data_IF_354384545387
#
_entry.id   IF_354384545387
#
_cell.length_a   1.000
_cell.length_b   1.000
_cell.length_c   1.000
_cell.angle_alpha   90.00
_cell.angle_beta   90.00
_cell.angle_gamma   90.00
#
_symmetry.space_group_name_H-M   'P 1'
#
loop_
_entity.id
_entity.type
_entity.pdbx_description
1 polymer ?
#
# COMPACT_ATOMS: atom_id res chain seq x y z
N UNK A 1 13.09 3.00 3.90
CA UNK A 1 12.30 1.73 4.04
C UNK A 1 11.39 1.28 2.83
N UNK A 2 10.76 2.32 2.16
CA UNK A 2 9.81 2.12 0.98
C UNK A 2 10.53 1.81 0.06
N UNK A 3 11.83 1.50 -0.03
CA UNK A 3 13.09 1.00 -1.04
C UNK A 3 13.40 -0.46 -0.70
N UNK A 4 12.91 -1.10 0.26
CA UNK A 4 12.79 -2.61 0.35
C UNK A 4 12.79 -3.53 -0.60
N UNK A 5 13.33 -3.81 -1.69
CA UNK A 5 13.06 -4.73 -2.84
C UNK A 5 12.41 -6.24 -2.54
N UNK A 6 12.45 -6.46 -1.41
CA UNK A 6 12.14 -7.61 -0.97
C UNK A 6 10.64 -7.32 -0.58
N UNK A 7 10.45 -6.39 0.16
CA UNK A 7 8.70 -6.08 0.08
C UNK A 7 8.29 -5.49 -1.10
N UNK A 8 8.69 -5.25 -1.76
CA UNK A 8 7.93 -4.80 -3.44
C UNK A 8 8.08 -6.37 -4.12
N UNK A 9 8.86 -6.78 -4.15
CA UNK A 9 8.92 -7.96 -4.61
C UNK A 9 7.63 -9.15 -3.48
N UNK A 10 7.34 -8.75 -3.02
CA UNK A 10 6.55 -9.61 -1.78
C UNK A 10 4.98 -9.14 -2.17
N UNK A 11 4.79 -7.90 -2.31
CA UNK A 11 3.82 -7.13 -2.54
C UNK A 11 3.20 -7.77 -3.95
N UNK A 12 4.36 -7.54 -5.08
CA UNK A 12 3.71 -8.01 -6.29
C UNK A 12 3.36 -9.12 -6.85
N UNK A 13 3.62 -9.65 -5.36
CA UNK A 13 3.20 -11.08 -5.93
C UNK A 13 1.42 -11.17 -5.27
N UNK A 14 0.60 -11.77 -6.70
CA UNK A 14 -1.19 -11.92 -6.45
C UNK A 14 -1.40 -12.61 -4.92
N UNK A 15 -2.26 -11.88 -4.27
CA UNK A 15 -2.75 -12.51 -2.91
C UNK A 15 -2.52 -14.29 -2.78
N UNK A 16 -3.62 -14.80 -3.19
CA UNK A 16 -3.67 -16.12 -3.57
C UNK A 16 -1.98 -16.88 -4.11
N UNK A 17 -1.34 -16.30 -4.37
CA UNK A 17 -0.32 -17.33 -4.32
C UNK A 17 1.06 -16.68 -3.57
N UNK A 18 0.97 -15.73 -2.59
CA UNK A 18 2.17 -15.53 -1.74
C UNK A 18 2.10 -16.42 -1.00
N UNK A 19 3.72 -17.00 -0.36
CA UNK A 19 4.23 -17.68 0.37
C UNK A 19 4.19 -17.27 2.02
N UNK A 20 4.68 -17.89 2.88
CA UNK A 20 4.73 -17.41 4.57
C UNK A 20 5.46 -16.64 4.66
N UNK A 21 6.65 -16.90 4.02
CA UNK A 21 7.41 -15.74 3.90
C UNK A 21 6.87 -14.53 3.36
N UNK A 22 6.32 -14.68 2.21
CA UNK A 22 5.77 -13.03 1.83
C UNK A 22 5.17 -12.56 2.77
N UNK A 23 4.00 -13.40 3.22
CA UNK A 23 3.35 -12.47 4.17
C UNK A 23 4.38 -12.32 5.26
N UNK A 24 5.07 -12.79 5.86
CA UNK A 24 5.97 -12.09 6.96
C UNK A 24 6.40 -10.66 6.22
N UNK A 25 7.21 -11.16 4.98
CA UNK A 25 7.99 -9.58 4.86
C UNK A 25 6.99 -8.14 4.73
N UNK A 26 5.39 -8.71 4.07
CA UNK A 26 4.73 -7.87 3.83
C UNK A 26 4.34 -7.45 5.14
N UNK A 27 3.67 -8.30 5.95
CA UNK A 27 3.67 -7.56 7.75
C UNK A 27 4.38 -6.95 8.44
N UNK A 28 5.98 -7.08 8.63
CA UNK A 28 6.99 -5.59 8.79
C UNK A 28 6.95 -5.15 8.10
N UNK A 29 6.77 -4.68 6.87
CA UNK A 29 7.00 -3.90 5.79
C UNK A 29 5.46 -2.72 6.15
N UNK A 30 4.28 -3.47 6.37
CA UNK A 30 3.08 -2.76 6.85
C UNK A 30 3.42 -1.65 7.90
N UNK A 31 3.31 -3.08 8.73
CA UNK A 31 3.90 -2.05 10.36
C UNK A 31 4.71 -1.30 10.04
N UNK A 32 5.51 -1.09 9.31
CA UNK A 32 6.73 0.40 9.38
C UNK A 32 6.17 1.49 8.52
N UNK A 33 4.81 1.36 7.63
CA UNK A 33 4.19 2.35 7.67
C UNK A 33 3.15 3.48 8.65
N UNK A 34 3.46 4.23 8.59
CA UNK A 34 3.19 5.54 10.16
C UNK A 34 1.65 5.48 9.60
N UNK A 35 0.96 5.50 8.54
CA UNK A 35 -0.40 4.97 8.08
C UNK A 35 -1.08 4.21 8.68
N UNK A 36 -0.15 2.83 8.85
CA UNK A 36 -0.99 1.75 9.46
C UNK A 36 -0.72 1.54 10.97
N UNK A 37 0.42 2.21 11.50
CA UNK A 37 0.86 2.54 12.88
C UNK A 37 -0.26 1.88 13.82
N UNK A 38 -1.01 2.09 13.50
CA UNK A 38 -2.59 2.36 14.66
C UNK A 38 -2.95 0.99 14.61
N UNK A 39 -2.64 0.22 13.90
CA UNK A 39 -3.65 -0.75 13.52
C UNK A 39 -2.99 -1.90 13.92
N UNK A 40 -4.01 -3.11 14.73
CA UNK A 40 -3.85 -3.84 15.70
C UNK A 40 -3.13 -5.05 14.79
N UNK A 41 -2.44 -5.99 15.78
CA UNK A 41 -1.69 -7.09 14.63
C UNK A 41 -2.87 -8.04 13.65
N UNK A 42 -3.90 -8.38 14.62
CA UNK A 42 -5.02 -9.14 13.95
C UNK A 42 -5.18 -8.60 12.60
N UNK A 43 -5.44 -7.23 12.62
CA UNK A 43 -6.08 -6.56 11.08
C UNK A 43 -4.69 -6.14 10.41
N UNK A 44 -3.33 -6.14 10.95
CA UNK A 44 -2.24 -6.59 10.02
C UNK A 44 -2.06 -7.77 9.42
N UNK A 45 -2.62 -8.60 9.89
CA UNK A 45 -2.12 -10.19 9.67
C UNK A 45 -3.01 -10.54 8.17
N UNK A 46 -4.36 -9.78 8.51
CA UNK A 46 -5.62 -9.90 7.67
C UNK A 46 -5.53 -9.28 6.21
N UNK A 47 -4.79 -7.78 6.52
CA UNK A 47 -4.64 -7.20 5.45
C UNK A 47 -3.24 -7.26 4.86
N UNK A 48 -2.17 -8.51 5.53
CA UNK A 48 -1.08 -8.77 4.38
C UNK A 48 -1.62 -9.99 3.27
N UNK A 49 -2.91 -10.71 3.52
CA UNK A 49 -3.93 -11.56 2.92
C UNK A 49 -4.44 -10.63 1.49
N UNK A 50 -4.51 -9.67 1.67
CA UNK A 50 -5.45 -8.73 0.51
C UNK A 50 -4.94 -7.61 0.23
N UNK A 51 -3.96 -7.02 0.75
CA UNK A 51 -3.17 -5.71 0.36
C UNK A 51 -2.79 -6.23 -1.07
N UNK A 52 -2.96 -5.31 -2.09
CA UNK A 52 -2.55 -5.24 -3.30
C UNK A 52 -1.17 -4.30 -4.10
N UNK A 53 -0.56 -4.59 -4.64
CA UNK A 53 0.52 -3.59 -5.03
C UNK A 53 -0.58 -3.15 -6.47
N UNK A 54 -0.35 -2.00 -6.94
CA UNK A 54 -0.59 -0.69 -7.61
C UNK A 54 0.56 -0.30 -8.50
N UNK A 55 0.73 0.09 -9.59
CA UNK A 55 1.69 1.19 -10.56
C UNK A 55 0.84 1.82 -10.89
N UNK A 56 0.93 3.06 -11.33
CA UNK A 56 0.18 3.89 -11.91
C UNK A 56 1.05 5.09 -12.47
N UNK A 57 0.89 4.91 -13.80
CA UNK A 57 1.67 6.33 -14.39
C UNK A 57 1.15 7.88 -14.23
N UNK A 58 2.24 9.13 -14.72
CA UNK A 58 1.61 10.47 -14.86
C UNK A 58 0.52 10.09 -14.98
N UNK A 59 -0.38 10.84 -14.88
CA UNK A 59 -2.08 11.54 -15.02
C UNK A 59 -3.46 10.36 -15.26
N UNK A 60 -2.31 8.90 -14.43
CA UNK A 60 -3.38 7.92 -14.20
C UNK A 60 -4.34 8.32 -13.08
N UNK A 61 -6.10 8.89 -13.11
CA UNK A 61 -6.78 9.13 -12.44
C UNK A 61 -7.49 7.77 -11.65
N UNK A 62 -7.00 7.45 -10.11
CA UNK A 62 -7.20 6.73 -9.33
C UNK A 62 -8.96 6.85 -8.79
N UNK A 63 -9.49 7.70 -8.65
CA UNK A 63 -11.21 7.62 -8.16
C UNK A 63 -11.61 8.95 -9.05
N UNK A 64 -13.29 9.09 -9.00
CA UNK A 64 -13.79 10.45 -9.13
C UNK A 64 -14.65 10.59 -7.73
N UNK A 65 -14.50 12.57 -7.67
CA UNK A 65 -15.70 12.67 -7.01
C UNK A 65 -17.05 12.23 -7.18
N UNK A 66 -17.55 11.62 -5.97
CA UNK A 66 -19.12 11.38 -6.06
C UNK A 66 -19.33 9.41 -6.72
N UNK A 67 -18.22 8.65 -6.86
CA UNK A 67 -18.37 7.57 -6.82
C UNK A 67 -17.91 6.68 -5.59
N UNK A 68 -18.24 5.52 -5.57
CA UNK A 68 -18.40 4.62 -4.17
C UNK A 68 -16.89 4.21 -4.28
N UNK A 69 -16.89 4.43 -2.88
CA UNK A 69 -15.26 4.01 -2.67
C UNK A 69 -15.05 2.19 -2.61
N UNK A 70 -14.42 1.43 -2.95
CA UNK A 70 -13.78 0.29 -3.44
C UNK A 70 -12.70 -0.05 -2.87
N UNK A 71 -11.64 0.69 -2.55
CA UNK A 71 -10.91 0.44 -1.80
C UNK A 71 -9.79 1.86 -1.28
N UNK A 72 -8.81 1.72 -0.27
CA UNK A 72 -8.06 2.68 0.28
C UNK A 72 -6.78 2.47 -0.26
N UNK A 73 -6.05 3.62 -0.04
CA UNK A 73 -4.63 3.76 -1.05
C UNK A 73 -3.42 4.22 0.20
N UNK A 74 -2.36 3.56 0.15
CA UNK A 74 -1.13 4.05 1.12
C UNK A 74 -0.15 4.12 -0.23
N UNK A 75 0.17 5.94 -0.10
CA UNK A 75 1.38 5.94 -1.43
C UNK A 75 2.80 5.21 -1.21
N UNK A 76 3.16 4.47 -1.58
CA UNK A 76 4.60 4.58 -1.21
C UNK A 76 6.02 5.34 -1.95
N UNK A 77 5.64 5.46 -3.13
CA UNK A 77 6.25 6.74 -3.66
C UNK A 77 5.63 7.12 -4.57
N UNK A 78 6.50 8.35 -5.44
CA UNK A 78 5.82 9.17 -6.13
C UNK A 78 5.03 10.47 -5.25
N UNK A 79 3.73 10.92 -5.70
CA UNK A 79 3.02 11.92 -6.06
C UNK A 79 1.29 12.05 -6.18
N UNK A 80 0.56 12.13 -5.24
CA UNK A 80 -0.46 12.14 -5.76
C UNK A 80 -0.96 13.62 -5.83
N UNK A 81 -2.33 14.38 -7.18
CA UNK A 81 -2.51 15.54 -7.05
C UNK A 81 -4.41 15.38 -6.61
N UNK A 82 -4.66 15.98 -5.06
CA UNK A 82 -6.23 16.11 -4.84
C UNK A 82 -6.80 17.22 -5.07
N UNK A 83 -7.59 17.53 -5.68
CA UNK A 83 -8.25 19.32 -5.26
C UNK A 83 -7.65 20.16 -5.08
N UNK A 84 -6.42 20.19 -6.01
CA UNK A 84 -6.11 21.38 -5.90
C UNK A 84 -4.38 21.31 -5.75
N UNK A 85 -3.99 19.93 -4.55
CA UNK A 85 -3.04 19.82 -3.74
C UNK A 85 -2.36 18.60 -3.96
N UNK A 86 -0.70 18.91 -3.92
CA UNK A 86 -0.02 17.79 -4.21
C UNK A 86 0.40 17.10 -2.83
N UNK A 87 -0.31 15.95 -2.92
CA UNK A 87 0.73 14.74 -1.53
C UNK A 87 1.06 14.07 -2.08
N UNK A 88 2.77 13.90 -0.92
CA UNK A 88 3.85 13.24 -0.98
C UNK A 88 3.34 11.93 0.22
N UNK A 89 4.35 10.89 -0.15
CA UNK A 89 4.75 9.87 0.91
C UNK A 89 5.26 10.72 2.06
N UNK A 90 4.27 10.19 2.89
CA UNK A 90 5.07 11.00 4.42
C UNK A 90 6.41 10.20 4.49
N UNK A 91 7.01 10.92 4.90
CA UNK A 91 8.59 10.88 5.00
C UNK A 91 8.86 10.80 6.85
N UNK A 92 9.38 10.00 6.64
CA UNK A 92 10.14 9.86 8.21
C UNK A 92 10.70 11.34 8.29
#
# INVERSE_FOLDING_TARGET
>A
MTSDPHFLKALKRHPDRRTLQDLQIIYYGLQSLEALYTYRDSALRTLCKTVRYEHHEANDVLYFTGELAMCWFVLLSGSVFIDGKLFLPTSR
#
